data_IF_586553874253
#
_entry.id   IF_586553874253
#
_cell.length_a   1.000
_cell.length_b   1.000
_cell.length_c   1.000
_cell.angle_alpha   90.00
_cell.angle_beta   90.00
_cell.angle_gamma   90.00
#
_symmetry.space_group_name_H-M   'P 1'
#
loop_
_entity.id
_entity.type
_entity.pdbx_description
1 polymer ?
#
# COMPACT_ATOMS: atom_id res chain seq x y z
N UNK A 1 6.79 -6.99 1.06
CA UNK A 1 6.88 -6.15 0.39
C UNK A 1 7.70 -7.32 -0.27
N UNK A 2 8.06 -7.70 -1.45
CA UNK A 2 9.72 -7.69 -1.99
C UNK A 2 10.24 -7.13 -1.29
N UNK A 3 11.67 -8.12 -0.92
CA UNK A 3 12.99 -7.53 -0.42
C UNK A 3 13.72 -6.73 -1.80
N UNK A 4 13.51 -6.97 -2.89
CA UNK A 4 13.97 -6.06 -3.45
C UNK A 4 13.41 -4.60 -3.70
N UNK A 5 12.57 -4.14 -3.03
CA UNK A 5 11.94 -3.28 -3.49
C UNK A 5 12.42 -1.38 -2.04
N UNK A 6 13.42 -2.43 -1.46
CA UNK A 6 13.68 -0.90 0.05
C UNK A 6 15.44 -1.68 -0.58
N UNK A 7 15.78 -0.56 -1.08
CA UNK A 7 17.34 -0.19 -1.70
C UNK A 7 18.34 0.82 -0.91
N UNK A 8 17.33 1.86 -0.02
CA UNK A 8 18.32 2.13 0.90
C UNK A 8 17.72 1.99 2.54
N UNK A 9 18.67 2.41 3.59
CA UNK A 9 17.96 2.75 4.93
C UNK A 9 17.29 3.77 5.26
N UNK A 10 17.36 4.86 4.38
CA UNK A 10 15.86 5.61 4.27
C UNK A 10 14.56 5.87 3.91
N UNK A 11 15.46 4.64 2.94
CA UNK A 11 13.31 4.07 2.27
C UNK A 11 13.14 2.76 3.43
N UNK A 12 13.80 2.45 4.23
CA UNK A 12 13.04 1.44 5.27
C UNK A 12 12.63 2.36 6.26
N UNK A 13 13.43 3.69 6.74
CA UNK A 13 13.54 4.33 8.14
C UNK A 13 11.53 4.86 7.58
N UNK A 14 11.90 5.12 6.51
CA UNK A 14 10.61 6.48 6.13
C UNK A 14 8.97 5.30 5.95
N UNK A 15 9.35 4.42 5.67
CA UNK A 15 8.35 3.13 5.59
C UNK A 15 7.91 2.75 7.03
N UNK A 16 8.64 2.63 7.66
CA UNK A 16 8.49 2.96 9.22
C UNK A 16 7.39 3.91 10.16
N UNK A 17 8.15 5.31 9.40
CA UNK A 17 7.61 6.43 9.64
C UNK A 17 6.17 6.63 9.35
N UNK A 18 5.86 5.69 7.95
CA UNK A 18 4.20 6.15 7.47
C UNK A 18 3.24 5.52 8.31
N UNK A 19 3.58 4.87 9.66
CA UNK A 19 2.96 4.06 10.74
C UNK A 19 2.58 5.30 11.74
N UNK A 20 3.13 6.43 12.04
CA UNK A 20 3.37 7.44 12.37
C UNK A 20 2.06 7.81 13.18
N UNK A 21 0.68 7.84 12.21
CA UNK A 21 -0.44 8.12 12.62
C UNK A 21 -1.28 6.86 13.94
N UNK A 22 -0.31 6.04 13.87
CA UNK A 22 -0.82 4.96 15.21
C UNK A 22 -0.64 5.86 16.41
N UNK A 23 0.22 6.95 16.47
CA UNK A 23 0.43 7.68 17.66
C UNK A 23 -1.13 8.16 17.85
N UNK A 24 -1.70 8.50 16.94
CA UNK A 24 -3.62 9.02 17.28
C UNK A 24 -4.08 8.57 18.16
N UNK A 25 -3.73 6.95 18.56
CA UNK A 25 -4.34 5.30 19.23
C UNK A 25 -4.10 6.50 20.50
N UNK A 26 -3.32 7.48 20.67
CA UNK A 26 -2.78 7.93 22.58
C UNK A 26 -4.02 8.82 23.09
N UNK A 27 -5.09 9.31 22.15
CA UNK A 27 -6.17 9.82 22.29
C UNK A 27 -6.92 8.89 23.41
N UNK A 28 -6.73 7.76 23.25
CA UNK A 28 -7.72 6.91 23.81
C UNK A 28 -6.79 6.98 25.68
N UNK A 29 -7.18 7.63 26.05
CA UNK A 29 -6.37 7.47 27.72
C UNK A 29 -5.94 6.94 27.93
N UNK A 30 -6.32 5.32 27.86
CA UNK A 30 -5.54 4.03 28.61
C UNK A 30 -4.74 3.58 27.66
N UNK A 31 -4.89 3.80 26.62
CA UNK A 31 -3.81 3.41 25.08
C UNK A 31 -2.42 3.53 25.71
N UNK A 32 -1.40 2.88 25.63
CA UNK A 32 0.38 2.93 25.71
C UNK A 32 0.71 2.74 24.42
N UNK A 33 1.93 3.07 23.44
CA UNK A 33 2.11 2.86 22.74
C UNK A 33 3.33 2.38 22.82
N UNK A 34 3.91 1.44 22.39
CA UNK A 34 5.78 0.86 21.93
C UNK A 34 6.19 1.10 20.74
N UNK A 35 6.18 2.39 20.28
CA UNK A 35 6.59 2.65 18.74
C UNK A 35 8.25 2.05 18.56
N UNK A 36 7.95 0.94 17.36
CA UNK A 36 9.30 0.71 17.38
C UNK A 36 10.21 0.79 15.99
N UNK A 37 11.73 1.31 15.65
CA UNK A 37 11.84 1.67 14.13
C UNK A 37 12.93 0.84 14.34
N UNK A 38 13.74 1.65 12.43
CA UNK A 38 15.08 1.12 12.51
C UNK A 38 16.72 2.28 13.34
N UNK A 39 16.15 3.10 13.26
CA UNK A 39 16.62 3.91 14.22
C UNK A 39 15.79 5.17 14.60
N UNK A 40 16.43 6.12 15.09
CA UNK A 40 15.54 7.14 16.27
C UNK A 40 14.64 8.47 14.98
N UNK A 41 13.54 7.99 15.25
CA UNK A 41 12.77 9.39 14.89
C UNK A 41 13.17 10.53 15.29
N UNK A 42 13.25 11.72 14.89
CA UNK A 42 13.50 13.10 15.46
C UNK A 42 12.45 13.34 15.96
N UNK A 43 13.02 14.41 17.16
CA UNK A 43 12.26 14.95 17.87
C UNK A 43 10.75 15.21 17.80
N UNK A 44 10.93 16.93 16.82
CA UNK A 44 9.94 17.30 16.21
C UNK A 44 9.09 16.50 15.23
N UNK A 45 9.18 15.50 14.41
CA UNK A 45 8.35 14.67 14.07
C UNK A 45 7.71 13.63 14.78
N UNK A 46 7.81 13.75 15.91
CA UNK A 46 7.07 13.00 16.99
C UNK A 46 5.95 13.73 17.64
N UNK A 47 6.61 15.12 17.98
CA UNK A 47 5.42 16.32 18.63
C UNK A 47 4.26 16.97 17.54
N UNK A 48 5.02 17.33 16.33
CA UNK A 48 3.98 17.10 15.28
C UNK A 48 2.84 16.31 14.88
N UNK A 49 3.16 14.86 15.02
CA UNK A 49 1.93 14.23 15.36
C UNK A 49 1.32 13.78 17.06
N UNK A 50 2.07 14.61 18.33
CA UNK A 50 1.22 14.66 19.09
C UNK A 50 0.28 15.92 19.19
N UNK A 51 0.68 16.99 18.37
CA UNK A 51 -0.27 18.29 18.47
C UNK A 51 -1.28 17.74 17.40
N UNK A 52 -1.21 17.29 16.84
CA UNK A 52 -2.14 16.40 15.68
C UNK A 52 -3.51 15.70 16.48
N UNK A 53 -3.38 15.34 18.02
CA UNK A 53 -4.26 14.63 19.01
C UNK A 53 -5.22 16.02 19.07
N UNK A 54 -6.73 15.69 18.51
CA UNK A 54 -7.77 16.25 18.84
C UNK A 54 -8.14 16.03 20.42
N UNK A 55 -8.23 17.07 21.35
CA UNK A 55 -8.64 17.45 22.92
C UNK A 55 -7.70 16.74 23.57
N UNK A 56 -6.40 16.02 23.45
CA UNK A 56 -5.53 15.89 24.41
C UNK A 56 -4.18 16.67 24.31
N UNK A 57 -4.10 16.79 25.77
CA UNK A 57 -2.63 17.58 26.25
C UNK A 57 -1.26 16.66 25.69
N UNK A 58 -0.77 17.04 24.59
CA UNK A 58 0.63 16.33 24.39
C UNK A 58 1.64 15.48 25.71
N UNK A 59 1.87 16.16 26.18
CA UNK A 59 2.63 16.02 27.33
C UNK A 59 1.78 14.78 28.34
N UNK A 60 0.35 14.49 28.08
CA UNK A 60 -0.41 13.65 28.79
C UNK A 60 -0.58 12.19 27.56
N UNK A 61 -0.15 12.28 26.74
CA UNK A 61 0.70 11.72 25.40
C UNK A 61 1.73 10.98 25.19
N UNK A 62 2.71 12.02 25.41
CA UNK A 62 4.17 11.59 25.61
C UNK A 62 4.62 10.66 26.46
N UNK A 63 3.62 10.83 27.93
CA UNK A 63 3.80 9.87 28.77
C UNK A 63 3.39 8.32 28.62
N UNK A 64 2.81 8.07 27.55
CA UNK A 64 2.43 7.20 27.14
C UNK A 64 3.34 6.37 25.79
N UNK A 65 4.34 7.08 25.19
CA UNK A 65 4.75 6.90 24.00
C UNK A 65 6.30 6.55 24.19
N UNK A 66 6.36 5.49 24.01
CA UNK A 66 7.81 4.52 24.45
C UNK A 66 8.52 4.33 23.45
N UNK A 67 9.44 4.83 22.57
CA UNK A 67 9.94 4.95 21.40
C UNK A 67 11.83 4.39 21.56
N UNK A 68 11.38 3.26 20.60
CA UNK A 68 12.79 2.38 20.70
C UNK A 68 13.21 2.15 19.36
N UNK A 69 14.71 2.08 19.70
CA UNK A 69 14.86 1.42 18.07
C UNK A 69 16.81 0.68 18.67
N UNK A 70 17.04 -0.40 17.45
CA UNK A 70 18.31 -1.17 17.94
C UNK A 70 19.21 -0.63 17.08
N UNK A 71 19.43 0.75 16.72
CA UNK A 71 20.37 1.71 15.97
C UNK A 71 21.22 0.96 15.02
N UNK A 72 20.03 0.83 13.41
CA UNK A 72 20.54 -0.18 12.16
C UNK A 72 20.03 0.09 11.44
N UNK A 73 20.52 1.01 10.77
CA UNK A 73 19.99 2.07 9.34
C UNK A 73 20.31 1.11 8.24
N UNK A 74 20.62 -0.57 8.79
CA UNK A 74 20.61 -1.37 7.29
C UNK A 74 19.59 -1.63 6.93
N UNK A 75 19.52 -2.07 5.40
CA UNK A 75 17.94 -2.64 4.71
C UNK A 75 17.68 -4.36 5.22
N UNK A 76 18.35 -4.38 6.64
CA UNK A 76 17.40 -5.86 7.38
C UNK A 76 16.43 -5.19 7.56
N UNK A 77 15.34 -6.43 7.33
CA UNK A 77 13.89 -6.18 8.17
C UNK A 77 14.09 -5.80 9.80
N UNK A 78 13.39 -5.06 10.16
CA UNK A 78 13.64 -4.75 11.82
C UNK A 78 13.09 -6.13 12.70
N UNK A 79 12.25 -6.87 12.00
CA UNK A 79 11.85 -8.00 13.61
C UNK A 79 13.41 -8.81 13.14
N UNK A 80 14.34 -8.73 12.54
CA UNK A 80 15.95 -9.76 12.30
C UNK A 80 16.21 -9.47 12.56
N UNK A 81 16.36 -7.40 13.02
CA UNK A 81 17.29 -6.37 13.86
C UNK A 81 17.33 -6.51 15.09
N UNK A 82 15.88 -6.70 15.94
CA UNK A 82 15.29 -6.94 16.79
C UNK A 82 15.16 -8.22 17.62
N UNK A 83 15.31 -9.46 17.11
CA UNK A 83 15.01 -11.10 17.13
C UNK A 83 16.95 -11.38 17.58
N UNK A 84 17.71 -10.59 16.94
CA UNK A 84 19.04 -10.72 16.92
C UNK A 84 19.34 -10.17 18.26
N UNK A 85 18.71 -9.35 18.85
CA UNK A 85 18.90 -8.52 20.28
C UNK A 85 18.16 -8.84 21.50
N UNK A 86 18.29 -10.11 22.20
CA UNK A 86 17.14 -10.39 23.36
C UNK A 86 17.45 -9.52 24.15
N UNK A 87 18.62 -9.08 24.90
CA UNK A 87 18.17 -7.88 25.53
C UNK A 87 17.03 -6.66 25.05
N UNK A 88 17.17 -6.30 23.92
CA UNK A 88 16.09 -5.04 23.18
C UNK A 88 14.56 -5.40 23.42
N UNK A 89 14.35 -7.36 23.10
CA UNK A 89 13.23 -8.00 22.86
C UNK A 89 13.09 -7.93 24.71
N UNK A 90 13.58 -8.15 25.87
CA UNK A 90 13.19 -7.63 26.88
C UNK A 90 13.12 -6.50 27.68
N UNK A 91 13.45 -5.36 27.15
CA UNK A 91 13.37 -4.17 27.32
C UNK A 91 11.66 -3.76 26.47
N UNK A 92 11.51 -4.22 25.34
CA UNK A 92 10.14 -4.21 24.99
C UNK A 92 8.98 -4.78 25.65
N UNK A 93 9.44 -6.25 26.28
CA UNK A 93 8.72 -7.10 27.14
C UNK A 93 8.68 -6.11 28.23
N UNK A 94 9.39 -5.59 28.99
CA UNK A 94 9.70 -5.09 30.50
C UNK A 94 8.24 -3.69 30.41
N UNK A 95 8.20 -3.37 29.35
CA UNK A 95 6.59 -1.90 28.57
C UNK A 95 5.59 -2.43 28.66
N UNK A 96 5.25 -3.70 28.22
CA UNK A 96 3.86 -4.09 28.29
C UNK A 96 3.25 -4.34 29.96
N UNK A 97 2.51 -3.95 30.30
CA UNK A 97 1.77 -3.72 31.22
C UNK A 97 1.18 -4.88 31.74
N UNK A 98 0.45 -5.52 30.37
CA UNK A 98 -0.49 -6.21 30.55
C UNK A 98 -0.66 -7.34 29.26
N UNK A 99 -0.09 -8.59 28.82
CA UNK A 99 -0.28 -9.04 27.43
C UNK A 99 -1.02 -9.83 27.11
N UNK A 100 -2.28 -10.00 28.17
CA UNK A 100 -4.07 -9.77 27.25
C UNK A 100 -4.79 -9.14 26.69
N UNK A 101 -3.81 -7.61 27.15
CA UNK A 101 -4.47 -5.94 26.30
C UNK A 101 -3.51 -5.52 25.82
N UNK A 102 -2.33 -6.62 25.24
CA UNK A 102 -1.24 -5.81 24.36
C UNK A 102 -1.29 -6.82 23.04
N UNK A 103 -1.13 -5.89 21.77
CA UNK A 103 -1.12 -7.06 20.95
C UNK A 103 0.47 -5.94 19.49
N UNK A 104 1.15 -7.09 18.94
CA UNK A 104 1.98 -6.52 18.23
C UNK A 104 0.82 -5.86 16.75
N UNK A 105 1.18 -4.45 16.13
CA UNK A 105 0.41 -3.92 15.43
C UNK A 105 2.18 -3.87 14.28
N UNK A 106 1.83 -5.05 13.18
CA UNK A 106 3.17 -5.30 12.27
C UNK A 106 3.08 -4.23 10.65
N UNK A 107 3.84 -3.89 10.41
CA UNK A 107 3.56 -3.21 8.68
C UNK A 107 3.42 -4.65 8.02
N UNK A 108 4.61 -5.80 7.91
CA UNK A 108 4.05 -6.70 6.55
C UNK A 108 3.80 -8.12 7.92
N UNK A 109 3.36 -9.24 7.44
CA UNK A 109 3.03 -10.34 8.64
C UNK A 109 3.87 -11.91 8.08
N UNK A 110 4.93 -11.49 8.16
CA UNK A 110 5.51 -13.01 7.68
C UNK A 110 6.01 -13.74 9.05
N UNK A 111 6.69 -14.71 8.58
CA UNK A 111 7.54 -15.47 9.98
C UNK A 111 7.92 -14.75 10.81
N UNK A 112 8.76 -13.91 10.22
CA UNK A 112 9.72 -12.96 11.69
C UNK A 112 8.39 -12.63 11.82
N UNK A 113 7.90 -11.56 12.08
CA UNK A 113 6.85 -10.75 13.09
C UNK A 113 6.11 -11.87 13.64
N UNK A 114 5.93 -13.31 13.50
CA UNK A 114 5.18 -14.40 13.93
C UNK A 114 6.41 -14.70 15.07
N UNK A 115 7.64 -15.06 15.16
CA UNK A 115 8.09 -15.31 15.64
C UNK A 115 8.54 -13.83 16.69
N UNK A 116 8.51 -12.68 16.62
CA UNK A 116 8.60 -11.25 17.13
C UNK A 116 7.45 -11.60 18.15
N UNK A 117 6.39 -11.68 17.95
CA UNK A 117 4.61 -11.83 18.47
C UNK A 117 5.25 -12.96 20.11
N UNK A 118 5.51 -13.71 19.04
CA UNK A 118 5.82 -15.40 20.02
C UNK A 118 6.89 -14.43 21.22
N UNK A 119 8.06 -13.77 20.85
CA UNK A 119 8.94 -13.73 21.48
C UNK A 119 8.46 -12.63 22.33
N UNK A 120 7.79 -11.88 21.93
CA UNK A 120 7.32 -10.61 23.19
C UNK A 120 6.20 -11.26 23.90
N UNK A 121 5.63 -12.70 23.91
CA UNK A 121 4.50 -13.24 24.14
C UNK A 121 3.19 -12.58 24.36
N UNK A 122 2.67 -11.81 23.62
CA UNK A 122 2.01 -10.72 22.88
C UNK A 122 1.24 -11.31 21.13
N UNK A 123 -0.55 -11.38 20.81
CA UNK A 123 -0.82 -11.98 19.75
C UNK A 123 -0.41 -10.70 18.73
N UNK A 124 -0.03 -11.45 17.28
CA UNK A 124 0.20 -10.14 16.45
C UNK A 124 -1.13 -9.91 15.88
N UNK A 125 -1.56 -8.63 15.99
CA UNK A 125 -2.55 -7.96 15.15
C UNK A 125 -2.72 -7.97 13.44
N UNK A 126 -2.27 -8.90 13.09
CA UNK A 126 -2.11 -9.08 11.14
C UNK A 126 -2.92 -10.19 10.67
N UNK A 127 -2.38 -10.74 9.40
CA UNK A 127 -3.42 -12.16 9.45
C UNK A 127 -1.69 -13.31 9.74
N UNK A 128 -2.00 -14.50 9.91
CA UNK A 128 -1.01 -15.57 10.40
C UNK A 128 -0.97 -15.58 9.00
N UNK A 129 0.27 -15.80 8.99
CA UNK A 129 1.56 -16.12 7.59
C UNK A 129 1.11 -17.08 7.16
N UNK A 130 0.44 -18.37 7.47
CA UNK A 130 -0.20 -19.79 7.11
C UNK A 130 -0.64 -19.03 5.71
N UNK A 131 -1.52 -18.37 5.71
CA UNK A 131 -2.31 -17.23 5.08
C UNK A 131 -1.63 -16.57 3.51
N UNK A 132 -0.46 -16.55 3.68
CA UNK A 132 0.30 -15.90 2.87
C UNK A 132 0.30 -16.35 1.19
N UNK A 133 0.15 -17.73 1.39
CA UNK A 133 0.06 -18.20 0.07
C UNK A 133 -1.33 -17.66 -0.71
N UNK A 134 -2.77 -17.54 -0.14
CA UNK A 134 -3.47 -17.12 -0.50
C UNK A 134 -4.01 -15.58 -1.12
N UNK A 135 -2.08 -14.97 -0.79
CA UNK A 135 -2.51 -13.23 -1.15
C UNK A 135 -1.08 -13.47 -1.76
N UNK A 136 -0.82 -14.38 -2.81
CA UNK A 136 -0.03 -14.44 -4.14
C UNK A 136 -0.68 -14.48 -5.14
N UNK A 137 -0.48 -13.72 -6.21
CA UNK A 137 -1.05 -13.83 -7.61
C UNK A 137 -1.91 -14.85 -7.52
N UNK A 138 -0.99 -15.82 -7.98
CA UNK A 138 -1.86 -17.34 -8.21
C UNK A 138 -3.02 -18.13 -7.10
N UNK A 139 -2.30 -17.49 -5.78
CA UNK A 139 -3.71 -17.92 -5.16
C UNK A 139 -4.83 -17.35 -4.46
N UNK A 140 -4.52 -15.88 -5.27
CA UNK A 140 -5.68 -14.72 -5.50
C UNK A 140 -7.12 -14.96 -6.71
N UNK A 141 -6.36 -15.47 -7.67
CA UNK A 141 -6.86 -16.35 -8.91
C UNK A 141 -7.86 -17.05 -8.63
N UNK A 142 -7.12 -18.34 -7.59
CA UNK A 142 -7.81 -19.25 -7.02
C UNK A 142 -8.65 -18.99 -6.25
N UNK A 143 -8.64 -18.00 -5.42
CA UNK A 143 -10.38 -17.76 -4.79
C UNK A 143 -10.80 -16.64 -5.25
N UNK A 144 -10.75 -16.32 -6.55
CA UNK A 144 -11.41 -15.56 -7.96
C UNK A 144 -12.59 -16.34 -8.23
N UNK A 145 -11.98 -17.64 -8.53
CA UNK A 145 -12.53 -18.62 -9.47
C UNK A 145 -13.50 -19.40 -8.29
N UNK A 146 -13.03 -19.69 -6.90
CA UNK A 146 -13.77 -20.09 -5.60
C UNK A 146 -14.78 -19.81 -5.83
N UNK A 147 -15.28 -18.62 -5.28
CA UNK A 147 -16.32 -17.63 -5.22
C UNK A 147 -16.83 -16.81 -6.00
N UNK A 148 -16.79 -17.10 -7.57
CA UNK A 148 -17.44 -16.33 -8.72
C UNK A 148 -17.03 -15.19 -8.87
N UNK A 149 -16.24 -14.48 -8.27
CA UNK A 149 -15.55 -13.15 -8.65
C UNK A 149 -15.05 -13.29 -10.22
N UNK A 150 -15.49 -11.74 -11.01
CA UNK A 150 -14.74 -11.70 -12.36
C UNK A 150 -13.22 -11.18 -12.09
N UNK A 151 -12.55 -11.80 -13.32
CA UNK A 151 -11.04 -11.63 -12.96
C UNK A 151 -10.31 -11.92 -14.30
N UNK A 152 -9.42 -11.97 -15.31
CA UNK A 152 -8.99 -11.63 -16.56
C UNK A 152 -8.45 -13.10 -16.83
N UNK A 153 -8.92 -13.33 -18.67
CA UNK A 153 -8.67 -15.09 -18.94
C UNK A 153 -7.20 -15.16 -18.37
N UNK A 154 -6.77 -16.01 -18.30
CA UNK A 154 -5.25 -16.46 -17.51
C UNK A 154 -4.99 -17.73 -16.71
N UNK A 155 -3.24 -17.99 -16.32
CA UNK A 155 -3.10 -19.35 -15.93
C UNK A 155 -1.93 -19.05 -14.61
N UNK A 156 -2.36 -20.13 -14.00
CA UNK A 156 -1.66 -19.66 -12.23
C UNK A 156 -0.19 -20.35 -12.43
N UNK A 157 0.42 -20.56 -11.35
CA UNK A 157 1.80 -21.17 -11.07
C UNK A 157 2.96 -21.10 -12.32
N UNK A 158 2.80 -20.67 -13.36
CA UNK A 158 3.97 -20.33 -14.40
C UNK A 158 5.31 -20.46 -13.60
N UNK A 159 6.04 -21.39 -14.46
CA UNK A 159 7.77 -20.87 -13.46
C UNK A 159 8.74 -21.47 -14.56
N UNK A 160 8.28 -21.37 -15.65
CA UNK A 160 9.36 -21.70 -17.13
C UNK A 160 8.61 -20.94 -18.56
N UNK A 161 9.66 -20.88 -19.27
CA UNK A 161 9.64 -19.82 -20.53
C UNK A 161 9.07 -21.12 -21.34
N UNK A 162 8.92 -22.48 -21.15
CA UNK A 162 8.00 -23.83 -21.62
C UNK A 162 6.52 -23.09 -21.03
N UNK A 163 6.30 -22.82 -19.85
CA UNK A 163 4.83 -23.37 -18.76
C UNK A 163 4.59 -21.61 -19.64
N UNK A 164 4.59 -20.35 -19.97
CA UNK A 164 4.42 -19.29 -20.29
C UNK A 164 4.04 -19.36 -21.71
N UNK A 165 4.94 -20.45 -22.82
CA UNK A 165 4.95 -20.26 -24.03
C UNK A 165 3.47 -21.16 -24.05
N UNK A 166 3.26 -22.27 -23.44
CA UNK A 166 2.11 -23.55 -23.41
C UNK A 166 0.77 -22.12 -22.61
N UNK A 167 0.94 -21.94 -21.68
CA UNK A 167 -0.27 -20.72 -21.44
C UNK A 167 -0.73 -19.37 -22.18
N UNK A 168 0.35 -18.78 -22.85
CA UNK A 168 -0.48 -17.87 -23.72
C UNK A 168 -0.76 -18.46 -24.57
N UNK A 169 -0.56 -19.96 -25.24
CA UNK A 169 -1.06 -20.19 -26.85
C UNK A 169 -2.21 -20.47 -26.31
N UNK A 170 -2.23 -21.30 -25.17
CA UNK A 170 -3.88 -21.94 -24.17
C UNK A 170 -4.69 -20.85 -24.36
N UNK A 171 -4.80 -19.57 -24.33
CA UNK A 171 -5.16 -18.29 -23.92
C UNK A 171 -5.81 -18.12 -25.61
N UNK A 172 -4.23 -17.70 -26.39
CA UNK A 172 -4.86 -17.30 -28.04
C UNK A 172 -6.07 -18.45 -28.66
N UNK A 173 -5.71 -19.34 -28.25
CA UNK A 173 -6.58 -20.41 -28.61
C UNK A 173 -8.15 -20.27 -27.91
N UNK A 174 -8.29 -19.62 -26.83
CA UNK A 174 -9.54 -19.85 -26.03
C UNK A 174 -10.42 -18.38 -26.23
N UNK A 175 -9.09 -17.23 -27.01
CA UNK A 175 -10.04 -16.02 -26.94
C UNK A 175 -8.95 -15.55 -28.08
N UNK A 176 -9.08 -15.68 -29.59
CA UNK A 176 -8.02 -14.94 -30.33
C UNK A 176 -8.01 -13.77 -30.83
N UNK A 177 -8.57 -12.60 -29.70
CA UNK A 177 -9.03 -11.05 -29.90
C UNK A 177 -7.61 -10.67 -28.67
N UNK A 178 -7.29 -11.03 -27.79
CA UNK A 178 -6.20 -11.30 -26.82
C UNK A 178 -5.01 -10.72 -27.50
N UNK A 179 -4.96 -9.53 -27.78
CA UNK A 179 -4.07 -8.24 -28.62
C UNK A 179 -2.76 -7.87 -27.53
N UNK A 180 -2.58 -8.13 -26.32
CA UNK A 180 -1.62 -8.49 -25.39
C UNK A 180 -1.86 -9.00 -23.68
N UNK A 181 -1.03 -9.88 -23.14
CA UNK A 181 -1.02 -10.67 -22.01
C UNK A 181 0.07 -9.55 -21.20
N UNK A 182 -0.13 -9.61 -19.51
CA UNK A 182 0.73 -9.57 -18.68
C UNK A 182 0.95 -10.22 -17.73
N UNK A 183 2.20 -10.69 -17.64
CA UNK A 183 2.55 -11.80 -16.93
C UNK A 183 2.98 -11.09 -15.45
N UNK A 184 2.96 -11.62 -14.42
CA UNK A 184 2.98 -10.62 -13.14
C UNK A 184 3.84 -11.90 -12.10
N UNK A 185 4.85 -11.56 -11.05
CA UNK A 185 5.47 -12.19 -10.37
C UNK A 185 4.92 -12.12 -9.10
N UNK A 186 4.46 -13.48 -8.28
CA UNK A 186 3.20 -14.03 -7.88
C UNK A 186 3.73 -12.42 -6.61
N UNK A 187 4.95 -12.87 -5.67
CA UNK A 187 5.04 -12.01 -4.74
C UNK A 187 5.61 -10.04 -5.35
N UNK A 188 5.52 -9.79 -6.33
CA UNK A 188 5.59 -8.49 -6.94
C UNK A 188 4.83 -7.66 -6.11
N UNK A 189 5.03 -6.08 -6.03
CA UNK A 189 4.36 -5.38 -5.15
C UNK A 189 4.22 -3.86 -6.33
N UNK A 190 3.60 -3.30 -6.17
CA UNK A 190 3.14 -1.75 -6.68
C UNK A 190 3.63 -1.50 -8.17
N UNK A 191 3.44 -2.72 -8.83
CA UNK A 191 3.44 -2.95 -10.48
C UNK A 191 5.10 -3.65 -10.80
N UNK A 192 5.95 -3.40 -9.73
CA UNK A 192 7.48 -4.66 -9.76
C UNK A 192 7.12 -6.14 -9.80
N UNK A 193 7.72 -6.28 -10.89
CA UNK A 193 7.48 -7.79 -11.30
C UNK A 193 6.38 -7.99 -12.28
N UNK A 194 5.80 -7.32 -12.97
CA UNK A 194 4.90 -7.36 -14.24
C UNK A 194 5.53 -6.94 -14.79
N UNK A 195 5.62 -7.34 -16.28
CA UNK A 195 6.20 -7.34 -17.52
C UNK A 195 4.56 -7.59 -18.21
N UNK A 196 5.31 -6.59 -19.72
CA UNK A 196 3.94 -6.98 -20.98
C UNK A 196 4.23 -8.15 -22.12
N UNK A 197 3.71 -8.79 -22.88
CA UNK A 197 3.79 -9.44 -23.88
C UNK A 197 2.80 -8.76 -24.96
N UNK A 198 3.63 -8.62 -26.24
CA UNK A 198 2.59 -7.67 -27.12
C UNK A 198 2.19 -8.98 -28.22
N UNK A 199 1.09 -8.96 -28.52
CA UNK A 199 0.88 -10.65 -28.86
C UNK A 199 0.12 -10.08 -30.47
N UNK A 200 0.46 -8.75 -31.00
CA UNK A 200 -0.36 -8.08 -31.90
C UNK A 200 0.70 -8.84 -33.25
N UNK A 201 0.20 -8.88 -34.61
CA UNK A 201 0.85 -9.14 -35.62
C UNK A 201 1.42 -10.75 -35.64
N UNK A 202 0.84 -11.10 -34.35
CA UNK A 202 0.83 -12.77 -34.15
C UNK A 202 0.15 -13.81 -35.56
N UNK A 203 0.62 -15.00 -36.06
CA UNK A 203 -0.33 -15.57 -36.73
C UNK A 203 -1.63 -16.07 -36.41
N UNK A 204 -2.17 -16.46 -37.15
CA UNK A 204 -3.42 -17.16 -36.36
C UNK A 204 -3.36 -18.80 -35.36
N UNK A 205 -4.05 -18.56 -34.45
CA UNK A 205 -3.62 -19.75 -33.02
C UNK A 205 -3.24 -21.27 -33.83
N UNK A 206 -2.43 -21.92 -33.38
CA UNK A 206 -2.32 -23.19 -34.35
C UNK A 206 -1.58 -23.02 -35.60
N UNK A 207 -1.38 -21.97 -36.10
CA UNK A 207 -0.02 -21.77 -36.60
C UNK A 207 0.84 -22.15 -36.47
N UNK A 208 1.70 -22.96 -37.49
CA UNK A 208 3.46 -23.56 -37.06
C UNK A 208 4.60 -22.71 -36.73
N UNK A 209 4.21 -21.23 -37.18
CA UNK A 209 5.03 -20.14 -36.87
C UNK A 209 4.78 -19.51 -35.45
N UNK A 210 3.72 -19.99 -34.61
CA UNK A 210 3.46 -19.10 -33.66
C UNK A 210 4.38 -19.47 -32.35
N UNK A 211 4.37 -20.50 -32.16
CA UNK A 211 5.82 -20.64 -31.30
C UNK A 211 6.60 -20.05 -31.47
N UNK A 212 7.38 -19.98 -32.23
CA UNK A 212 8.58 -19.23 -32.59
C UNK A 212 8.91 -17.67 -32.78
N UNK A 213 7.36 -17.55 -33.37
CA UNK A 213 7.12 -15.80 -32.90
C UNK A 213 6.53 -15.23 -31.69
N UNK A 214 6.11 -16.30 -30.94
CA UNK A 214 5.47 -15.96 -29.65
C UNK A 214 6.85 -16.19 -28.36
N UNK A 215 8.13 -17.05 -29.02
CA UNK A 215 9.51 -16.65 -28.22
C UNK A 215 10.14 -15.49 -28.34
N UNK A 216 9.88 -14.80 -29.95
CA UNK A 216 10.45 -13.58 -29.77
C UNK A 216 9.85 -12.47 -28.96
N UNK A 217 8.71 -12.77 -29.07
CA UNK A 217 7.21 -11.22 -28.27
C UNK A 217 7.88 -12.02 -26.57
N UNK A 218 7.96 -12.65 -26.70
CA UNK A 218 9.07 -13.23 -24.56
C UNK A 218 10.02 -12.83 -24.45
N UNK A 219 10.97 -12.98 -25.42
CA UNK A 219 12.29 -12.08 -25.83
C UNK A 219 12.07 -10.74 -25.78
N UNK A 220 11.26 -9.75 -25.86
CA UNK A 220 11.23 -8.63 -26.31
C UNK A 220 9.92 -8.12 -25.60
N UNK A 221 9.68 -8.89 -24.11
CA UNK A 221 8.77 -8.34 -23.06
C UNK A 221 9.28 -7.24 -22.32
N UNK A 222 7.90 -5.97 -22.54
CA UNK A 222 8.04 -4.81 -21.29
C UNK A 222 8.31 -4.59 -20.24
N UNK A 223 9.19 -4.39 -19.44
CA UNK A 223 9.28 -4.30 -17.97
C UNK A 223 8.56 -3.18 -17.17
N UNK A 224 8.18 -2.75 -16.05
CA UNK A 224 7.52 -1.83 -15.63
C UNK A 224 8.70 -1.07 -14.48
N UNK A 225 10.11 -1.90 -14.52
CA UNK A 225 11.28 -1.86 -13.40
C UNK A 225 12.33 -1.22 -14.46
N UNK A 226 13.19 0.12 -14.43
CA UNK A 226 14.35 0.02 -15.60
C UNK A 226 15.40 -1.10 -15.31
N UNK A 227 16.06 -1.02 -16.11
CA UNK A 227 17.14 -2.27 -15.61
C UNK A 227 16.72 -3.82 -15.72
N UNK A 228 15.91 -3.69 -15.11
CA UNK A 228 15.30 -5.14 -15.92
C UNK A 228 15.86 -6.14 -17.08
N UNK A 229 16.46 -7.05 -16.89
CA UNK A 229 16.77 -7.65 -17.82
C UNK A 229 15.49 -8.89 -18.31
N UNK A 230 15.74 -9.79 -19.44
CA UNK A 230 14.85 -11.05 -19.60
C UNK A 230 15.36 -11.61 -18.43
N UNK A 231 16.61 -12.31 -19.03
CA UNK A 231 17.06 -13.68 -18.13
C UNK A 231 17.05 -13.18 -16.52
N UNK A 232 17.44 -11.99 -15.80
CA UNK A 232 16.63 -12.05 -14.45
C UNK A 232 15.42 -12.11 -14.03
N UNK A 233 14.38 -11.35 -14.74
CA UNK A 233 13.16 -11.67 -15.11
C UNK A 233 12.77 -13.12 -14.80
N UNK A 234 13.38 -13.70 -15.42
CA UNK A 234 13.11 -15.57 -16.03
C UNK A 234 13.69 -16.20 -14.42
N UNK A 235 14.37 -16.21 -14.10
CA UNK A 235 15.11 -16.59 -12.91
C UNK A 235 14.07 -16.04 -11.84
N UNK A 236 13.98 -15.09 -11.66
CA UNK A 236 13.03 -14.48 -10.85
C UNK A 236 11.43 -15.06 -11.14
N UNK A 237 11.24 -15.28 -12.15
CA UNK A 237 9.84 -16.11 -12.25
C UNK A 237 10.18 -17.86 -11.75
N UNK A 238 10.88 -18.57 -12.25
CA UNK A 238 11.76 -19.58 -11.92
C UNK A 238 11.90 -19.53 -10.02
N UNK A 239 11.68 -19.12 -9.56
CA UNK A 239 11.91 -18.72 -8.50
C UNK A 239 10.66 -18.69 -7.66
N UNK A 240 9.85 -17.75 -8.14
CA UNK A 240 8.83 -17.30 -7.24
C UNK A 240 7.49 -17.81 -8.07
N UNK A 241 7.73 -17.81 -8.78
CA UNK A 241 6.47 -18.52 -9.99
C UNK A 241 5.52 -17.36 -9.82
N UNK A 242 4.99 -17.47 -11.80
CA UNK A 242 4.19 -15.87 -11.71
C UNK A 242 2.73 -16.45 -12.70
N UNK A 243 1.83 -15.82 -12.79
CA UNK A 243 0.75 -15.41 -13.07
C UNK A 243 0.89 -15.22 -14.63
N UNK A 244 0.14 -15.75 -16.13
CA UNK A 244 0.25 -14.73 -17.11
C UNK A 244 -1.56 -14.68 -17.01
N UNK A 245 -1.71 -13.32 -17.57
CA UNK A 245 -3.32 -13.29 -17.63
C UNK A 245 -3.62 -12.01 -18.90
N UNK A 246 -4.64 -11.97 -19.07
CA UNK A 246 -5.17 -11.25 -20.63
C UNK A 246 -4.87 -9.01 -20.15
N UNK A 247 -4.65 -8.77 -20.48
CA UNK A 247 -4.21 -7.14 -20.46
C UNK A 247 -5.80 -6.49 -20.57
N UNK A 248 -6.31 -6.03 -19.61
CA UNK A 248 -7.87 -5.47 -19.94
C UNK A 248 -7.33 -4.05 -20.26
N UNK A 249 -8.04 -3.70 -20.98
CA UNK A 249 -8.06 -2.50 -21.79
C UNK A 249 -9.51 -1.99 -22.29
N UNK A 250 -9.68 -0.31 -22.61
CA UNK A 250 -10.80 0.01 -22.77
C UNK A 250 -10.30 1.65 -23.46
N UNK A 251 -11.59 1.78 -23.55
CA UNK A 251 -11.10 3.71 -23.77
C UNK A 251 -11.44 4.66 -22.45
N UNK A 252 -11.93 4.24 -21.51
CA UNK A 252 -12.24 4.00 -19.84
C UNK A 252 -11.48 3.04 -19.03
N UNK A 253 -10.40 3.35 -18.65
CA UNK A 253 -9.56 2.48 -17.62
C UNK A 253 -9.58 2.99 -16.24
N UNK A 254 -9.49 1.91 -15.49
CA UNK A 254 -9.47 2.64 -13.96
C UNK A 254 -9.06 1.67 -13.04
N UNK A 255 -8.35 1.36 -12.02
CA UNK A 255 -7.56 0.58 -11.05
C UNK A 255 -7.86 0.98 -9.75
N UNK A 256 -9.37 0.97 -9.15
CA UNK A 256 -9.85 0.97 -8.05
C UNK A 256 -9.34 0.11 -6.91
N UNK A 257 -9.60 -0.41 -5.65
CA UNK A 257 -9.50 -0.79 -4.48
C UNK A 257 -10.00 -0.59 -3.57
N UNK A 258 -10.84 -1.97 -2.73
CA UNK A 258 -11.27 -1.86 -1.34
C UNK A 258 -10.89 -2.50 -0.58
N UNK A 259 -10.90 -1.63 0.66
CA UNK A 259 -10.09 -1.82 2.21
C UNK A 259 -11.15 -2.72 2.88
N UNK A 260 -10.95 -4.25 3.43
CA UNK A 260 -11.08 -5.24 4.67
C UNK A 260 -10.52 -5.37 5.43
N UNK A 261 -10.83 -4.99 6.24
CA UNK A 261 -10.57 -5.55 7.60
C UNK A 261 -11.78 -6.83 8.46
N UNK A 262 -10.68 -8.01 8.61
CA UNK A 262 -10.88 -9.04 9.36
C UNK A 262 -10.42 -8.77 10.44
N UNK A 263 -11.47 -8.75 11.73
CA UNK A 263 -11.55 -8.58 13.18
C UNK A 263 -11.11 -10.06 13.59
N UNK A 264 -10.55 -9.93 15.06
CA UNK A 264 -10.37 -11.04 15.57
C UNK A 264 -11.50 -11.93 16.11
N UNK A 265 -12.56 -11.56 15.62
CA UNK A 265 -13.79 -11.88 15.81
C UNK A 265 -14.44 -12.65 14.99
N UNK A 266 -13.35 -13.06 13.93
CA UNK A 266 -14.17 -13.21 12.06
C UNK A 266 -14.63 -12.56 11.39
N UNK A 267 -15.47 -11.04 11.86
CA UNK A 267 -16.26 -10.63 11.67
C UNK A 267 -15.83 -9.68 10.17
N UNK A 268 -15.48 -9.61 9.07
CA UNK A 268 -15.48 -8.33 8.42
C UNK A 268 -15.97 -6.94 8.01
N UNK A 269 -15.37 -6.16 7.65
CA UNK A 269 -15.81 -4.98 7.73
C UNK A 269 -15.22 -4.36 6.64
N UNK A 270 -15.89 -3.64 5.78
CA UNK A 270 -15.60 -2.53 4.58
C UNK A 270 -15.53 -1.46 5.12
N UNK A 271 -13.97 -1.44 4.71
CA UNK A 271 -13.42 0.46 5.58
C UNK A 271 -13.56 1.28 4.27
N UNK A 272 -13.20 0.62 3.35
CA UNK A 272 -13.17 2.09 1.69
C UNK A 272 -12.84 1.84 0.63
N UNK A 273 -13.35 2.32 0.00
CA UNK A 273 -13.13 2.41 -1.28
C UNK A 273 -12.04 3.49 -2.16
N UNK A 274 -11.06 3.63 -3.26
CA UNK A 274 -10.14 4.34 -3.40
C UNK A 274 -10.06 3.96 -4.97
N UNK A 275 -9.34 4.39 -5.65
CA UNK A 275 -8.64 4.91 -7.17
C UNK A 275 -7.88 5.47 -7.13
N UNK A 276 -6.84 4.49 -7.86
CA UNK A 276 -5.22 4.80 -7.42
C UNK A 276 -4.72 5.34 -8.63
N UNK A 277 -4.08 6.42 -8.34
CA UNK A 277 -3.09 7.35 -9.32
C UNK A 277 -1.72 6.35 -9.36
N UNK A 278 -2.15 6.05 -10.49
CA UNK A 278 -0.74 5.22 -11.13
C UNK A 278 0.04 5.81 -12.44
N UNK A 279 1.18 5.55 -12.59
CA UNK A 279 2.08 6.24 -13.36
C UNK A 279 3.12 5.04 -13.71
N UNK A 280 4.89 5.07 -14.19
CA UNK A 280 5.59 4.28 -14.18
C UNK A 280 5.33 4.02 -16.16
N UNK A 281 6.07 3.65 -16.69
CA UNK A 281 6.28 3.15 -18.13
C UNK A 281 4.73 2.62 -18.95
N UNK A 282 3.96 1.41 -17.98
CA UNK A 282 3.16 0.91 -18.61
C UNK A 282 1.76 1.56 -17.74
N UNK A 283 1.74 2.02 -17.31
CA UNK A 283 0.64 3.26 -16.18
C UNK A 283 0.58 1.82 -15.01
N UNK A 284 1.25 1.17 -14.73
CA UNK A 284 0.62 0.43 -13.14
C UNK A 284 1.57 0.40 -12.31
N UNK A 285 2.61 1.67 -11.90
CA UNK A 285 3.58 1.78 -10.76
C UNK A 285 2.65 2.80 -9.54
N UNK A 286 2.23 2.11 -8.16
CA UNK A 286 1.45 3.29 -7.70
C UNK A 286 2.20 4.46 -7.06
N UNK A 287 1.24 5.15 -7.41
CA UNK A 287 1.97 6.75 -6.76
C UNK A 287 1.25 7.33 -5.70
N UNK A 288 -0.21 6.90 -5.61
CA UNK A 288 -0.77 7.36 -4.62
C UNK A 288 -2.54 6.81 -4.56
N UNK A 289 -3.80 7.32 -4.43
CA UNK A 289 -4.79 7.27 -4.07
C UNK A 289 -6.04 8.51 -3.80
N UNK A 290 -7.36 8.61 -4.61
CA UNK A 290 -8.25 9.34 -3.82
C UNK A 290 -9.11 8.23 -3.31
N UNK A 291 -10.18 9.11 -2.63
CA UNK A 291 -10.87 8.61 -1.30
C UNK A 291 -12.36 9.69 -1.40
N UNK A 292 -13.88 9.14 -1.12
CA UNK A 292 -13.59 7.84 -1.64
C UNK A 292 -13.28 7.76 -3.33
N UNK A 293 -13.26 6.49 -3.63
CA UNK A 293 -13.64 6.19 -5.24
C UNK A 293 -15.02 6.14 -5.90
N UNK A 294 -15.19 6.52 -7.19
CA UNK A 294 -15.96 7.27 -7.71
C UNK A 294 -17.33 6.66 -7.81
N UNK A 295 -18.29 7.69 -7.39
CA UNK A 295 -19.47 6.60 -6.94
C UNK A 295 -20.29 5.96 -7.65
N UNK A 296 -19.95 6.03 -9.09
CA UNK A 296 -20.55 4.59 -10.09
C UNK A 296 -20.18 3.71 -9.81
N UNK A 297 -18.73 3.47 -9.71
CA UNK A 297 -18.41 2.01 -9.19
C UNK A 297 -18.00 1.50 -8.03
N UNK A 298 -18.16 2.63 -7.28
CA UNK A 298 -17.67 2.14 -5.55
C UNK A 298 -18.46 1.28 -5.12
N UNK A 299 -19.57 1.10 -5.53
CA UNK A 299 -20.40 -0.04 -4.61
C UNK A 299 -20.76 -1.21 -5.48
N UNK A 300 -20.08 -0.80 -7.08
CA UNK A 300 -19.49 -2.56 -7.27
C UNK A 300 -18.92 -3.06 -7.20
N UNK A 301 -17.43 -2.39 -6.77
CA UNK A 301 -16.39 -3.23 -6.29
C UNK A 301 -16.09 -3.41 -4.74
N UNK A 302 -17.23 -2.71 -4.13
CA UNK A 302 -17.46 -3.10 -2.82
C UNK A 302 -17.97 -4.57 -2.90
N UNK A 303 -19.15 -4.36 -3.27
CA UNK A 303 -20.06 -6.07 -3.24
C UNK A 303 -19.09 -7.52 -3.39
N UNK A 304 -18.45 -6.91 -4.87
CA UNK A 304 -17.24 -8.16 -4.94
C UNK A 304 -16.08 -8.12 -4.44
N UNK A 305 -15.24 -7.02 -3.73
CA UNK A 305 -14.37 -7.16 -3.02
C UNK A 305 -15.24 -7.73 -1.85
N UNK A 306 -16.30 -7.25 -1.25
CA UNK A 306 -17.11 -8.23 -0.02
C UNK A 306 -16.70 -10.18 -0.71
N UNK A 307 -17.02 -10.35 -1.67
CA UNK A 307 -17.10 -11.71 -2.21
C UNK A 307 -15.99 -12.43 -1.41
N UNK A 308 -14.57 -11.61 -2.15
CA UNK A 308 -13.20 -11.88 -1.24
C UNK A 308 -12.67 -11.96 0.09
N UNK A 309 -13.52 -10.70 0.98
CA UNK A 309 -13.41 -10.75 2.15
C UNK A 309 -14.59 -11.52 2.70
N UNK A 310 -14.67 -12.12 2.26
CA UNK A 310 -15.84 -13.39 2.49
C UNK A 310 -15.86 -15.06 2.14
N UNK A 311 -14.92 -15.16 0.77
CA UNK A 311 -14.59 -16.51 1.31
C UNK A 311 -13.53 -16.63 2.54
N UNK A 312 -12.93 -15.16 2.99
CA UNK A 312 -12.18 -15.16 4.46
C UNK A 312 -13.48 -14.68 5.36
N UNK A 313 -14.71 -14.66 5.10
CA UNK A 313 -15.79 -15.38 6.24
C UNK A 313 -17.27 -15.72 5.64
N UNK A 314 -18.00 -15.13 5.03
CA UNK A 314 -19.07 -15.76 4.07
C UNK A 314 -20.53 -14.28 3.23
N UNK A 315 -20.54 -13.92 2.39
CA UNK A 315 -20.66 -13.98 0.51
C UNK A 315 -21.69 -13.30 -0.17
N UNK A 316 -21.05 -12.73 -1.40
CA UNK A 316 -21.41 -12.42 -2.47
C UNK A 316 -22.55 -11.08 -2.46
N UNK A 317 -22.82 -10.03 -3.25
CA UNK A 317 -22.42 -10.06 -5.06
C UNK A 317 -23.44 -8.78 -5.40
N UNK A 318 -22.59 -8.23 -6.97
CA UNK A 318 -23.54 -6.89 -8.17
C UNK A 318 -23.12 -5.55 -8.35
N UNK A 319 -23.10 -5.51 -9.29
CA UNK A 319 -22.92 -4.84 -11.28
C UNK A 319 -22.35 -3.02 -10.89
N UNK A 320 -21.43 -2.79 -11.76
CA UNK A 320 -20.77 -2.88 -13.34
C UNK A 320 -20.10 -4.34 -13.62
N UNK A 321 -19.48 -4.28 -14.30
CA UNK A 321 -18.18 -5.40 -14.79
C UNK A 321 -17.08 -4.76 -14.24
N UNK A 322 -16.29 -5.79 -13.03
CA UNK A 322 -15.13 -5.47 -12.18
C UNK A 322 -14.04 -6.83 -12.88
N UNK A 323 -13.09 -6.68 -13.22
CA UNK A 323 -11.88 -7.73 -12.58
C UNK A 323 -11.26 -7.65 -11.68
N UNK A 324 -10.89 -8.34 -11.15
CA UNK A 324 -10.63 -8.70 -9.49
C UNK A 324 -9.11 -9.05 -10.19
N UNK A 325 -8.02 -8.13 -9.55
CA UNK A 325 -6.40 -8.32 -10.13
C UNK A 325 -5.56 -9.01 -8.92
N UNK A 326 -5.44 -8.62 -7.60
CA UNK A 326 -5.18 -9.28 -6.70
C UNK A 326 -5.37 -8.86 -5.28
N UNK A 327 -5.13 -10.07 -4.04
CA UNK A 327 -5.26 -9.81 -2.70
C UNK A 327 -4.33 -9.26 -2.00
N UNK A 328 -3.83 -8.14 -1.36
CA UNK A 328 -3.34 -7.60 -0.53
C UNK A 328 -3.06 -7.94 0.90
N UNK A 329 -3.32 -9.10 1.07
CA UNK A 329 -3.70 -9.96 2.69
C UNK A 329 -2.42 -9.11 3.77
N UNK A 330 -2.18 -7.76 3.56
CA UNK A 330 -1.40 -6.86 4.26
C UNK A 330 -2.03 -5.48 4.53
N UNK A 331 -1.49 -4.43 5.42
CA UNK A 331 -1.40 -2.31 5.31
C UNK A 331 -0.76 -2.42 4.69
N UNK A 332 -1.81 -1.88 3.82
CA UNK A 332 -0.99 -1.08 2.16
C UNK A 332 -1.49 0.84 2.33
N UNK A 333 -0.69 1.27 1.15
CA UNK A 333 -0.79 2.69 0.63
C UNK A 333 -1.49 3.21 1.36
N UNK A 334 -3.14 2.35 1.00
CA UNK A 334 -4.43 2.83 1.25
C UNK A 334 -4.74 2.96 2.66
N UNK A 335 -3.95 2.00 3.64
CA UNK A 335 -3.79 1.65 4.98
C UNK A 335 -4.07 3.00 6.02
N UNK A 336 -3.09 3.59 5.92
CA UNK A 336 -2.68 4.66 6.60
C UNK A 336 -3.37 6.04 6.17
N UNK A 337 -3.78 6.48 5.26
CA UNK A 337 -4.53 7.63 4.91
C UNK A 337 -5.79 7.57 5.62
N UNK A 338 -6.63 6.23 5.30
CA UNK A 338 -8.24 5.84 5.51
C UNK A 338 -7.88 6.08 7.24
N UNK A 339 -6.91 5.73 7.79
CA UNK A 339 -7.48 5.19 9.53
C UNK A 339 -6.93 6.69 10.20
N UNK A 340 -5.61 7.29 9.22
CA UNK A 340 -5.59 8.93 9.31
C UNK A 340 -6.70 9.72 9.72
N UNK A 341 -7.30 9.45 8.54
CA UNK A 341 -8.69 10.42 8.19
C UNK A 341 -9.44 10.17 9.57
N UNK A 342 -9.93 8.77 10.07
CA UNK A 342 -11.08 7.94 10.97
C UNK A 342 -10.52 8.54 12.31
N UNK A 343 -8.94 8.18 13.10
CA UNK A 343 -8.53 9.01 14.06
C UNK A 343 -8.51 10.60 14.33
N UNK A 344 -8.43 11.61 13.26
CA UNK A 344 -8.36 12.34 13.12
C UNK A 344 -9.73 12.87 13.18
N UNK A 345 -10.93 12.55 12.64
CA UNK A 345 -12.39 13.15 12.69
C UNK A 345 -13.25 12.11 13.17
N UNK A 346 -13.03 10.92 14.06
CA UNK A 346 -13.91 10.18 14.62
C UNK A 346 -14.98 9.48 13.34
N UNK A 347 -15.32 9.84 12.22
CA UNK A 347 -15.86 9.58 10.89
C UNK A 347 -15.97 8.19 10.77
N UNK A 348 -17.26 8.00 10.12
CA UNK A 348 -17.76 6.50 9.92
C UNK A 348 -17.80 6.43 8.34
N UNK A 349 -17.28 5.17 7.51
CA UNK A 349 -17.54 4.78 6.15
C UNK A 349 -18.39 4.24 6.13
N UNK A 350 -19.46 4.99 5.31
CA UNK A 350 -20.91 3.96 4.71
C UNK A 350 -20.47 3.00 2.98
N UNK A 351 -20.37 1.64 3.33
CA UNK A 351 -20.11 1.13 2.30
C UNK A 351 -21.10 0.85 0.87
N UNK A 352 -22.40 1.02 1.61
CA UNK A 352 -23.58 0.79 0.54
C UNK A 352 -23.83 2.04 -0.28
N UNK A 353 -23.48 3.25 0.49
CA UNK A 353 -23.35 4.33 -0.37
C UNK A 353 -21.51 5.21 -0.77
N UNK A 354 -21.06 4.16 -0.36
CA UNK A 354 -19.38 4.82 -0.68
C UNK A 354 -19.04 6.06 -0.17
N UNK A 355 -19.51 6.88 0.86
CA UNK A 355 -19.16 7.72 1.54
C UNK A 355 -19.25 7.90 2.90
N UNK A 356 -17.60 8.98 3.46
CA UNK A 356 -17.44 9.27 4.60
C UNK A 356 -17.69 10.27 5.22
N UNK A 357 -18.72 9.93 6.20
CA UNK A 357 -19.26 11.19 7.06
C UNK A 357 -18.66 11.52 8.28
N UNK A 358 -18.25 12.72 8.53
CA UNK A 358 -17.50 12.79 10.18
C UNK A 358 -18.81 13.31 10.92
N UNK A 359 -18.39 13.26 12.30
CA UNK A 359 -19.34 13.56 13.09
C UNK A 359 -20.08 15.19 13.68
N UNK A 360 -19.60 16.02 12.52
CA UNK A 360 -19.50 17.38 12.44
C UNK A 360 -21.33 16.78 11.15
N UNK A 361 -21.54 15.56 10.66
CA UNK A 361 -21.94 15.71 9.11
C UNK A 361 -21.24 16.12 7.93
N UNK A 362 -20.35 16.38 7.86
CA UNK A 362 -19.62 16.40 6.34
C UNK A 362 -19.13 15.54 6.11
N UNK A 363 -18.85 15.12 4.56
CA UNK A 363 -18.39 13.82 4.50
C UNK A 363 -17.31 14.74 4.06
N UNK A 364 -16.41 13.44 3.96
CA UNK A 364 -14.75 13.50 3.82
C UNK A 364 -14.07 13.18 2.78
N UNK A 365 -13.06 14.05 2.34
CA UNK A 365 -12.28 13.48 1.37
C UNK A 365 -11.31 13.48 1.03
N UNK A 366 -9.85 12.46 0.52
CA UNK A 366 -8.89 12.89 0.71
C UNK A 366 -8.01 12.78 -0.78
N UNK A 367 -6.59 13.39 -1.48
CA UNK A 367 -6.22 12.54 -2.17
C UNK A 367 -4.60 12.39 -1.00
N UNK A 368 -3.98 11.24 -1.47
CA UNK A 368 -2.95 10.72 -0.84
C UNK A 368 -1.49 10.14 -1.34
N UNK A 369 -0.89 10.53 -1.25
CA UNK A 369 0.68 10.04 -1.95
C UNK A 369 1.78 9.61 -0.89
N UNK A 370 1.92 8.65 -1.39
CA UNK A 370 3.99 8.22 -0.25
C UNK A 370 4.97 8.93 -1.69
N UNK A 371 4.81 9.52 -2.36
CA UNK A 371 5.90 9.79 -3.95
C UNK A 371 5.44 11.60 -3.82
N UNK A 372 5.63 12.12 -3.33
CA UNK A 372 5.83 13.54 -3.14
C UNK A 372 7.57 13.77 -2.85
N UNK A 373 8.31 13.52 -3.94
CA UNK A 373 9.85 13.89 -4.70
C UNK A 373 10.31 14.71 -5.85
N UNK A 374 11.09 15.25 -5.32
CA UNK A 374 12.03 15.97 -6.20
C UNK A 374 13.39 16.08 -5.87
N UNK A 375 14.56 16.06 -6.45
CA UNK A 375 15.85 16.29 -6.15
C UNK A 375 16.26 17.50 -5.31
N UNK A 376 15.45 18.27 -5.60
CA UNK A 376 15.50 19.89 -5.34
C UNK A 376 14.82 19.85 -3.30
N UNK A 377 14.13 18.92 -3.21
CA UNK A 377 13.53 18.85 -1.74
C UNK A 377 14.38 18.22 -0.68
N UNK A 378 15.84 17.56 -1.53
CA UNK A 378 17.33 17.71 -0.43
C UNK A 378 17.44 18.99 0.22
N UNK A 379 17.16 19.76 -0.03
CA UNK A 379 17.93 21.40 0.52
C UNK A 379 16.76 21.53 1.86
N UNK A 380 15.47 20.58 1.84
CA UNK A 380 14.28 20.79 3.56
C UNK A 380 15.22 19.85 4.68
N UNK A 381 15.03 20.31 5.68
CA UNK A 381 14.80 19.31 6.96
C UNK A 381 13.82 19.19 7.41
N UNK A 382 13.00 18.08 8.35
CA UNK A 382 11.81 18.30 8.61
C UNK A 382 11.21 19.46 9.64
N UNK A 383 12.20 20.35 9.75
CA UNK A 383 11.98 21.40 10.80
C UNK A 383 11.29 22.80 9.56
N UNK A 384 12.13 22.61 8.31
CA UNK A 384 12.14 23.72 7.57
C UNK A 384 10.68 23.37 6.88
N UNK A 385 10.37 22.39 6.52
CA UNK A 385 8.98 21.26 6.24
C UNK A 385 7.66 22.14 6.98
N UNK A 386 7.99 22.10 8.31
CA UNK A 386 6.99 22.37 9.32
C UNK A 386 6.91 23.91 9.25
N UNK A 387 8.15 25.04 9.11
CA UNK A 387 7.93 26.08 8.94
C UNK A 387 7.38 26.90 7.59
N UNK A 388 7.52 25.87 6.16
CA UNK A 388 7.05 26.09 5.26
C UNK A 388 5.14 25.76 5.44
N UNK A 389 5.09 24.48 6.36
CA UNK A 389 3.65 24.37 6.36
C UNK A 389 2.61 25.37 6.80
N UNK A 390 3.73 25.55 8.23
CA UNK A 390 2.69 26.84 8.92
C UNK A 390 3.22 28.42 8.19
N UNK A 391 4.09 28.62 7.62
CA UNK A 391 4.16 30.07 6.83
C UNK A 391 3.00 29.96 5.86
N UNK A 392 2.40 28.63 5.06
CA UNK A 392 1.81 29.00 4.07
C UNK A 392 0.50 28.42 4.33
N UNK A 393 -0.16 27.89 5.43
CA UNK A 393 -0.87 27.36 6.06
C UNK A 393 -1.54 26.74 5.63
N UNK A 394 -0.88 25.21 5.16
CA UNK A 394 -1.21 23.83 5.05
C UNK A 394 -1.59 22.86 5.46
N UNK A 395 -1.14 23.21 7.12
CA UNK A 395 -1.60 22.17 8.39
C UNK A 395 -3.07 21.80 8.11
N UNK A 396 -2.97 20.28 8.72
CA UNK A 396 -4.36 19.88 8.85
C UNK A 396 -4.71 20.67 10.45
N UNK A 397 -6.15 21.51 10.23
CA UNK A 397 -6.80 22.09 10.94
C UNK A 397 -8.10 21.59 11.77
N UNK A 398 -7.96 20.77 12.79
CA UNK A 398 -8.74 20.40 13.86
C UNK A 398 -10.42 20.74 13.66
N UNK A 399 -10.54 22.13 13.72
CA UNK A 399 -12.09 22.75 14.02
C UNK A 399 -12.55 22.63 12.40
N UNK A 400 -11.66 22.76 11.29
CA UNK A 400 -12.52 22.54 9.88
C UNK A 400 -12.13 20.98 9.11
N UNK A 401 -11.47 19.99 10.27
CA UNK A 401 -11.05 18.41 9.83
C UNK A 401 -10.44 19.00 8.01
N UNK A 402 -10.05 19.90 7.86
CA UNK A 402 -9.20 19.61 6.51
C UNK A 402 -7.79 20.52 6.02
N UNK A 403 -7.05 20.14 5.61
CA UNK A 403 -5.63 20.25 5.24
C UNK A 403 -4.54 19.59 5.06
N UNK A 404 -3.26 19.26 5.02
CA UNK A 404 -2.53 18.46 4.64
C UNK A 404 -2.28 17.65 6.07
N UNK A 405 -2.09 16.68 6.05
CA UNK A 405 -0.79 15.85 6.98
C UNK A 405 0.42 14.98 6.16
N UNK A 406 1.42 15.16 6.44
CA UNK A 406 2.42 14.45 6.14
C UNK A 406 3.64 13.95 6.85
N UNK A 407 3.60 12.94 6.14
CA UNK A 407 4.80 11.38 6.66
C UNK A 407 5.53 11.14 5.91
N UNK A 408 6.75 9.95 6.40
CA UNK A 408 7.75 9.90 5.57
C UNK A 408 8.50 10.84 5.74
N UNK A 409 8.72 11.41 6.70
CA UNK A 409 9.87 12.62 6.72
C UNK A 409 11.02 12.70 6.68
N UNK A 410 11.92 11.56 7.42
CA UNK A 410 13.03 10.96 7.54
C UNK A 410 13.83 11.15 5.63
N UNK A 411 12.84 10.87 5.10
CA UNK A 411 13.54 10.56 3.51
C UNK A 411 13.76 11.32 2.88
N UNK A 412 13.41 13.20 3.61
CA UNK A 412 13.60 14.18 2.64
C UNK A 412 14.87 14.86 2.15
N UNK A 413 16.17 14.41 3.53
CA UNK A 413 17.43 15.27 3.09
C UNK A 413 18.06 14.15 2.41
N UNK A 414 17.87 12.84 2.41
CA UNK A 414 18.62 10.85 1.69
C UNK A 414 17.91 11.31 0.48
N UNK A 415 16.29 11.26 0.32
CA UNK A 415 15.69 10.99 -0.86
C UNK A 415 15.41 12.08 -2.06
N UNK A 416 15.27 13.23 -1.12
CA UNK A 416 14.23 14.14 -1.74
C UNK A 416 12.66 13.95 -1.58
N UNK A 417 12.46 12.96 -0.77
CA UNK A 417 11.13 12.22 -1.08
C UNK A 417 10.23 13.09 0.59
N UNK A 418 9.11 12.69 0.72
CA UNK A 418 8.30 12.28 1.84
C UNK A 418 6.84 11.68 1.11
N UNK A 419 5.68 11.62 1.79
CA UNK A 419 4.62 11.39 1.83
C UNK A 419 3.35 12.34 2.09
N UNK A 420 2.57 12.69 1.71
CA UNK A 420 1.19 13.43 2.87
C UNK A 420 -0.09 12.92 2.20
N UNK A 421 -1.24 13.50 2.92
CA UNK A 421 -2.55 13.06 3.04
C UNK A 421 -3.38 14.30 3.04
N UNK A 422 -3.89 15.14 1.92
CA UNK A 422 -4.51 16.39 1.82
C UNK A 422 -6.16 16.14 1.84
N UNK A 423 -6.63 16.61 2.72
CA UNK A 423 -8.32 16.08 3.37
C UNK A 423 -9.01 17.67 3.10
N UNK A 424 -10.44 16.99 1.87
CA UNK A 424 -10.86 18.21 1.75
C UNK A 424 -12.54 17.89 2.06
N UNK A 425 -13.47 18.56 1.70
CA UNK A 425 -15.01 18.48 1.84
C UNK A 425 -15.67 17.65 0.54
N UNK A 426 -14.87 18.21 -0.23
CA UNK A 426 -15.25 17.43 -1.84
C UNK A 426 -13.63 16.69 -2.41
N UNK A 427 -14.14 15.84 -3.43
CA UNK A 427 -12.64 15.91 -3.94
C UNK A 427 -11.75 16.72 -4.93
N UNK A 428 -12.70 17.76 -5.26
CA UNK A 428 -11.77 19.21 -5.81
C UNK A 428 -11.24 20.01 -4.35
N UNK A 429 -11.89 19.65 -3.54
CA UNK A 429 -10.87 20.57 -2.46
C UNK A 429 -9.98 19.92 -1.96
N UNK A 430 -9.97 18.48 -2.03
CA UNK A 430 -9.21 17.71 -1.72
C UNK A 430 -7.75 17.65 -2.73
N UNK A 431 -8.06 17.77 -4.04
CA UNK A 431 -7.11 17.52 -5.21
C UNK A 431 -6.35 19.18 -5.00
N UNK A 432 -7.41 20.33 -4.87
CA UNK A 432 -7.02 21.56 -4.61
C UNK A 432 -5.92 21.93 -3.90
N UNK A 433 -6.05 21.27 -2.71
CA UNK A 433 -5.36 21.29 -1.46
C UNK A 433 -4.04 20.44 -1.74
N UNK A 434 -3.92 18.98 -2.26
CA UNK A 434 -2.49 18.41 -2.76
C UNK A 434 -1.64 19.11 -3.77
N UNK A 435 -2.63 20.07 -4.48
CA UNK A 435 -1.75 20.71 -5.80
C UNK A 435 -1.59 21.59 -5.01
N UNK A 436 -1.89 22.22 -4.18
CA UNK A 436 -1.38 23.98 -3.58
C UNK A 436 0.12 23.28 -2.79
N UNK A 437 -0.33 21.95 -2.24
CA UNK A 437 1.05 21.85 -0.77
C UNK A 437 2.35 21.16 -2.08
N UNK A 438 2.36 20.33 -2.84
CA UNK A 438 3.19 20.18 -3.80
C UNK A 438 3.53 21.27 -4.68
N UNK A 439 2.78 22.38 -5.41
CA UNK A 439 3.31 23.71 -5.85
C UNK A 439 4.03 24.55 -4.97
N UNK A 440 3.66 24.69 -3.99
CA UNK A 440 4.47 25.34 -2.83
C UNK A 440 5.65 25.05 -1.80
N UNK A 441 6.01 23.59 -1.83
CA UNK A 441 6.97 23.16 -1.64
C UNK A 441 7.85 23.06 -2.95
N UNK A 442 7.48 23.17 -4.25
CA UNK A 442 8.36 23.37 -5.55
C UNK A 442 8.67 25.30 -5.35
N UNK A 443 7.70 26.21 -5.23
CA UNK A 443 8.46 27.33 -5.00
C UNK A 443 9.21 27.76 -4.00
N UNK A 444 9.26 26.78 -2.90
CA UNK A 444 10.43 27.43 -1.89
C UNK A 444 11.46 26.57 -1.82
N UNK A 445 11.56 25.57 -2.58
CA UNK A 445 12.71 24.73 -2.89
C UNK A 445 13.46 25.00 -4.97
N UNK A 446 12.65 26.27 -4.88
CA UNK A 446 13.08 26.51 -6.32
C UNK A 446 13.86 27.86 -6.30
N UNK A 447 13.62 28.51 -5.37
CA UNK A 447 14.32 29.83 -5.48
C UNK A 447 15.74 29.45 -5.05
N UNK A 448 16.44 30.59 -5.75
CA UNK A 448 18.15 30.99 -5.37
C UNK A 448 19.05 29.54 -5.75
N UNK A 449 19.17 29.51 -6.96
CA UNK A 449 20.36 28.98 -7.48
C UNK A 449 21.06 30.27 -8.21
N UNK A 450 22.16 31.00 -6.97
CA UNK A 450 22.60 32.27 -7.53
C UNK A 450 24.57 31.93 -7.40
#
# INVERSE_FOLDING_TARGET
MSVDAISSGAVMQAYEERFLFLLLLLRQPRARLIYVTSQTILPSIIDYYLDLLPGVIPSHARQRLFLLSPMDGSVRPLSDKLLARPRLIERIRSLIMDPDRAHLVPFNTTNREKELALRLGIPMYGADPKFFPMGTKSGCRKIFTEENVPHPLGHEDIGSEEELLNAITQMRARKPSIEQVMVKLNEGVSGEGNAIVDLNALPVPGSSKEVAMLQERLRSMQFELEGVTYDSYMSKLQERKAVVEERIVGEEFRSPSVQLRITPLGRVELLSTHDQLLGGPSGQSYLGCVFPADTGYAALITREAAKVGRRLAKGSNGKWEPYAIEINLRKGGTTHPFLTLQFLTDGTYDPDTAIFTAPNGRQKFFVASDHVESPQYRTLTPDDLFDIVVRHNLHFGQTRQTGVLFHMMSALGELGRMGLTAVGNSHEEAKATYDRATAVLNEETGGEAQ
#
